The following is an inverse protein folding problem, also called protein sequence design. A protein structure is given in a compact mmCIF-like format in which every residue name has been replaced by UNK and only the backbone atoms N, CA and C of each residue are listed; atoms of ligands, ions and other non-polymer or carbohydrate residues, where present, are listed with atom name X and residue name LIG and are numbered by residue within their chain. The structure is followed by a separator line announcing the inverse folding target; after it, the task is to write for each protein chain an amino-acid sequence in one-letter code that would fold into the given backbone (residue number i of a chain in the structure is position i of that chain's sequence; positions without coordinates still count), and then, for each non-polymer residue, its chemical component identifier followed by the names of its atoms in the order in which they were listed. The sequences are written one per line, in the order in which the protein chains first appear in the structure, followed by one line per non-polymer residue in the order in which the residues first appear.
data_IF_559047825636
#
_entry.id   IF_559047825636
#
_cell.length_a   1.000
_cell.length_b   1.000
_cell.length_c   1.000
_cell.angle_alpha   90.00
_cell.angle_beta   90.00
_cell.angle_gamma   90.00
#
_symmetry.space_group_name_H-M   'P 1'
#
loop_
_entity.id
_entity.type
_entity.pdbx_description
1 polymer ?
#
# COMPACT_ATOMS: atom_id res chain seq x y z
N UNK A 1 6.66 -23.55 18.67
CA UNK A 1 5.48 -23.29 18.45
C UNK A 1 4.91 -22.34 18.32
N UNK A 2 3.48 -21.83 17.78
CA UNK A 2 2.95 -20.51 17.43
C UNK A 2 2.54 -20.36 18.57
N UNK A 3 3.05 -19.59 19.43
CA UNK A 3 2.29 -18.73 20.75
C UNK A 3 1.22 -17.45 20.45
N UNK A 4 0.06 -17.95 20.59
CA UNK A 4 -1.51 -17.40 20.65
C UNK A 4 -1.46 -16.92 22.37
N UNK A 5 -0.48 -16.55 22.99
CA UNK A 5 -0.62 -15.66 24.17
C UNK A 5 -1.51 -13.97 23.81
N UNK A 6 -2.52 -14.28 25.13
CA UNK A 6 -3.15 -12.61 24.70
C UNK A 6 -2.35 -12.20 25.19
N UNK A 7 -2.10 -10.69 25.01
CA UNK A 7 -1.10 -9.22 25.39
C UNK A 7 -2.26 -8.98 26.15
N UNK A 8 -2.04 -8.41 28.02
CA UNK A 8 -2.79 -8.47 28.66
C UNK A 8 -2.72 -6.64 28.46
N UNK A 9 -3.34 -6.04 27.75
CA UNK A 9 -3.13 -5.02 27.89
C UNK A 9 -4.16 -4.45 28.77
N UNK A 10 -5.47 -4.92 29.23
CA UNK A 10 -6.46 -4.39 30.69
C UNK A 10 -5.43 -4.21 31.71
N UNK A 11 -4.59 -5.20 31.90
CA UNK A 11 -3.58 -5.05 33.04
C UNK A 11 -2.44 -4.29 33.55
N UNK A 12 -2.16 -3.87 32.17
CA UNK A 12 -1.17 -3.09 32.29
C UNK A 12 -1.07 -1.55 32.65
N UNK A 13 -0.21 -1.11 33.60
CA UNK A 13 -0.46 0.61 33.94
C UNK A 13 0.22 0.98 32.38
N UNK A 14 0.00 2.62 32.02
CA UNK A 14 0.11 3.29 31.01
C UNK A 14 2.19 2.97 30.59
N UNK A 15 2.40 3.26 31.77
CA UNK A 15 4.46 3.12 31.59
C UNK A 15 4.56 1.72 31.46
N UNK A 16 4.22 0.28 31.86
CA UNK A 16 4.10 -0.81 31.16
C UNK A 16 3.58 -1.02 29.73
N UNK A 17 2.50 -0.22 29.54
CA UNK A 17 2.08 -0.50 27.95
C UNK A 17 3.41 0.14 26.92
N UNK A 18 2.92 1.41 27.26
CA UNK A 18 3.95 2.26 26.61
C UNK A 18 5.77 1.41 26.52
N UNK A 19 6.33 0.92 27.78
CA UNK A 19 7.25 -0.23 27.50
C UNK A 19 7.11 -0.98 25.98
N UNK A 20 6.45 -2.26 26.31
CA UNK A 20 5.50 -3.31 25.87
C UNK A 20 5.75 -2.86 24.29
N UNK A 21 5.02 -1.80 23.85
CA UNK A 21 4.63 -1.35 22.75
C UNK A 21 6.07 -0.92 21.76
N UNK A 22 7.16 0.12 22.64
CA UNK A 22 8.44 0.07 22.18
C UNK A 22 9.38 -0.99 22.07
N UNK A 23 9.29 -2.02 22.83
CA UNK A 23 10.16 -3.26 22.63
C UNK A 23 9.72 -4.05 21.19
N UNK A 24 7.97 -3.86 21.03
CA UNK A 24 7.65 -5.25 19.97
C UNK A 24 7.67 -3.73 18.50
N UNK A 25 8.05 -2.95 18.95
CA UNK A 25 7.68 -1.94 17.36
C UNK A 25 6.39 -1.68 17.01
N UNK A 26 5.75 -1.45 18.33
CA UNK A 26 4.15 -0.69 17.82
C UNK A 26 4.18 0.66 18.15
N UNK A 27 3.76 1.78 17.38
CA UNK A 27 3.61 2.87 17.08
C UNK A 27 2.32 3.70 17.81
N UNK A 28 1.07 2.75 18.27
CA UNK A 28 0.15 3.05 18.73
C UNK A 28 0.12 3.54 19.96
N UNK A 29 -0.76 4.60 20.09
CA UNK A 29 -0.91 5.40 21.82
C UNK A 29 -1.21 4.38 22.76
N UNK A 30 -1.22 4.59 23.84
CA UNK A 30 -2.29 3.77 25.09
C UNK A 30 -3.79 3.54 24.65
N UNK A 31 -4.05 5.17 24.57
CA UNK A 31 -5.41 5.23 24.61
C UNK A 31 -5.96 4.09 22.98
N UNK A 32 -5.09 4.52 22.18
CA UNK A 32 -5.36 3.25 20.86
C UNK A 32 -5.26 1.85 21.48
N UNK A 33 -4.71 1.24 21.85
CA UNK A 33 -4.47 -0.03 22.33
C UNK A 33 -5.61 -0.58 23.06
N UNK A 34 -6.05 0.40 24.03
CA UNK A 34 -7.03 0.22 25.16
C UNK A 34 -8.48 -0.07 24.51
N UNK A 35 -8.60 1.29 23.10
CA UNK A 35 -9.77 0.97 21.93
C UNK A 35 -9.85 -0.52 21.31
N UNK A 36 -8.87 -1.27 20.91
CA UNK A 36 -8.66 -2.71 20.42
C UNK A 36 -9.53 -3.65 21.30
N UNK A 37 -9.08 -3.46 22.57
CA UNK A 37 -9.68 -4.33 23.78
C UNK A 37 -11.12 -4.14 23.59
N UNK A 38 -11.31 -3.08 23.79
CA UNK A 38 -12.89 -2.55 23.81
C UNK A 38 -14.02 -3.02 22.54
N UNK A 39 -13.37 -2.95 21.70
CA UNK A 39 -13.89 -3.27 20.31
C UNK A 39 -14.03 -4.96 19.70
N UNK A 40 -12.68 -5.60 20.49
CA UNK A 40 -12.52 -7.06 20.50
C UNK A 40 -13.30 -7.76 21.59
N UNK A 41 -13.36 -6.85 22.80
CA UNK A 41 -14.35 -7.49 24.02
C UNK A 41 -13.17 -8.49 24.42
N UNK A 42 -11.85 -8.37 24.42
CA UNK A 42 -10.85 -9.76 25.12
C UNK A 42 -9.79 -9.05 24.97
N UNK A 43 -8.51 -9.28 25.08
CA UNK A 43 -6.96 -9.17 25.28
C UNK A 43 -6.92 -9.23 24.04
N UNK A 44 -6.41 -8.85 23.22
CA UNK A 44 -5.70 -9.31 21.48
C UNK A 44 -4.50 -9.97 21.82
N UNK A 45 -4.13 -10.90 21.07
CA UNK A 45 -3.23 -11.41 20.04
C UNK A 45 -2.01 -10.43 20.32
N UNK A 46 -0.54 -10.79 20.06
CA UNK A 46 0.62 -9.77 19.54
C UNK A 46 -0.22 -9.50 17.51
N UNK A 47 -0.22 -10.51 17.11
CA UNK A 47 -0.52 -10.52 15.44
C UNK A 47 -1.99 -9.43 15.80
N UNK A 48 -2.96 -9.39 16.26
CA UNK A 48 -3.75 -8.10 16.49
C UNK A 48 -3.25 -7.17 16.68
N UNK A 49 -2.39 -7.13 17.72
CA UNK A 49 -1.66 -5.54 17.96
C UNK A 49 -1.08 -5.02 16.74
N UNK A 50 -0.41 -5.87 16.00
CA UNK A 50 0.46 -5.27 15.01
C UNK A 50 -0.61 -5.04 13.68
N UNK A 51 -1.64 -5.86 13.41
CA UNK A 51 -3.02 -5.50 12.56
C UNK A 51 -3.16 -4.17 12.97
N UNK A 52 -3.60 -3.85 13.87
CA UNK A 52 -4.16 -2.35 14.16
C UNK A 52 -3.12 -1.37 14.26
N UNK A 53 -1.93 -1.11 14.78
CA UNK A 53 -0.74 -0.89 14.54
C UNK A 53 -0.76 -0.37 13.08
N UNK A 54 -0.83 -1.18 12.44
CA UNK A 54 -1.12 -0.77 10.37
C UNK A 54 -2.13 0.10 10.08
N UNK A 55 -2.78 -0.13 10.39
CA UNK A 55 -4.22 -0.41 9.74
C UNK A 55 -4.61 0.99 10.23
N UNK A 56 -4.39 1.39 11.83
CA UNK A 56 -4.65 2.31 12.51
C UNK A 56 -3.16 3.29 12.39
N UNK A 57 -2.09 3.61 11.80
CA UNK A 57 -1.19 4.24 11.48
C UNK A 57 -1.73 5.88 10.91
N UNK A 58 -1.36 6.79 10.86
CA UNK A 58 -1.27 7.63 10.07
C UNK A 58 -1.59 7.46 8.28
N UNK A 59 -0.52 6.82 7.92
CA UNK A 59 -0.31 6.14 6.73
C UNK A 59 -1.83 6.13 6.22
N UNK A 60 -2.43 4.06 6.56
CA UNK A 60 -3.30 3.89 6.36
C UNK A 60 -4.75 4.50 6.46
N UNK A 61 -4.96 4.86 8.05
CA UNK A 61 -5.82 5.82 7.93
C UNK A 61 -6.03 7.09 8.00
N UNK A 62 -5.49 7.91 7.71
CA UNK A 62 -5.30 9.44 7.82
C UNK A 62 -5.73 10.01 8.86
N UNK A 63 -5.35 9.41 9.64
CA UNK A 63 -5.91 9.73 10.98
C UNK A 63 -6.16 11.17 11.45
N UNK A 64 -4.91 11.98 11.04
CA UNK A 64 -5.07 13.17 11.61
C UNK A 64 -5.11 14.23 9.93
N UNK A 65 -5.15 13.82 9.03
CA UNK A 65 -5.17 14.36 7.70
C UNK A 65 -6.77 14.24 7.30
N UNK A 66 -7.57 13.18 7.69
CA UNK A 66 -9.12 12.22 6.78
C UNK A 66 -10.36 13.60 6.65
N UNK A 67 -10.35 14.63 7.89
CA UNK A 67 -11.50 15.46 8.07
C UNK A 67 -11.09 16.35 6.86
N UNK A 68 -10.03 16.95 7.00
CA UNK A 68 -9.33 17.67 6.13
C UNK A 68 -9.35 17.46 4.73
N UNK A 69 -8.79 15.99 4.39
CA UNK A 69 -9.28 15.38 3.24
C UNK A 69 -10.79 15.35 2.66
N UNK A 70 -11.82 15.26 3.50
CA UNK A 70 -12.95 14.89 2.90
C UNK A 70 -13.42 16.65 2.33
N UNK A 71 -12.47 17.39 2.84
CA UNK A 71 -13.17 18.90 2.26
C UNK A 71 -13.06 19.15 0.78
N UNK A 72 -12.04 18.38 0.26
CA UNK A 72 -11.71 18.51 -1.64
C UNK A 72 -12.74 18.06 -1.94
N UNK A 73 -12.97 18.45 -3.20
CA UNK A 73 -13.75 18.26 -4.13
C UNK A 73 -13.96 16.86 -4.96
N UNK A 74 -14.48 16.16 -4.58
CA UNK A 74 -14.08 14.31 -5.43
C UNK A 74 -15.18 14.28 -6.61
N UNK A 75 -15.98 14.96 -6.67
CA UNK A 75 -17.14 14.66 -7.43
C UNK A 75 -17.25 15.98 -9.05
N UNK A 76 -17.23 15.47 -10.17
CA UNK A 76 -16.91 16.81 -11.14
C UNK A 76 -17.97 15.86 -12.50
N UNK A 77 -18.29 15.95 -13.54
CA UNK A 77 -19.14 15.81 -14.69
C UNK A 77 -17.90 14.71 -15.11
N UNK A 78 -16.70 14.87 -15.28
CA UNK A 78 -15.58 14.24 -16.00
C UNK A 78 -15.26 13.18 -15.06
N UNK A 79 -15.42 13.02 -13.97
CA UNK A 79 -14.77 11.72 -13.12
C UNK A 79 -15.63 10.51 -12.50
N UNK A 80 -15.10 9.75 -13.52
CA UNK A 80 -15.49 8.21 -13.42
C UNK A 80 -15.66 7.56 -12.11
N UNK A 81 -14.36 7.57 -11.57
CA UNK A 81 -14.35 6.94 -9.90
C UNK A 81 -13.59 7.52 -9.31
N UNK A 82 -14.15 8.27 -8.35
CA UNK A 82 -13.12 9.43 -7.56
C UNK A 82 -12.46 8.27 -6.33
N UNK A 83 -11.38 9.11 -5.64
CA UNK A 83 -10.24 8.54 -4.72
C UNK A 83 -11.23 7.55 -3.57
N UNK A 84 -11.36 6.79 -4.23
CA UNK A 84 -12.14 5.96 -3.24
C UNK A 84 -11.76 4.33 -3.13
N UNK A 85 -10.87 4.15 -4.26
CA UNK A 85 -9.91 2.42 -4.45
C UNK A 85 -8.84 3.42 -4.70
N UNK A 86 -7.91 2.12 -5.19
CA UNK A 86 -6.18 2.38 -5.20
C UNK A 86 -5.97 3.71 -6.09
N UNK A 87 -6.78 4.24 -7.23
CA UNK A 87 -6.78 4.96 -7.92
C UNK A 87 -7.70 5.81 -8.59
N UNK A 88 -8.06 7.10 -8.74
CA UNK A 88 -9.01 7.69 -9.01
C UNK A 88 -8.84 7.33 -10.81
N UNK A 89 -10.08 7.93 -11.58
CA UNK A 89 -10.62 7.62 -13.01
C UNK A 89 -10.90 9.57 -13.23
N UNK A 90 -10.73 10.11 -14.38
CA UNK A 90 -11.17 10.44 -15.16
C UNK A 90 -11.33 10.45 -16.31
N UNK A 91 -12.30 11.07 -17.30
CA UNK A 91 -12.91 10.32 -18.30
C UNK A 91 -11.82 11.35 -19.86
N UNK A 92 -11.45 10.54 -20.50
CA UNK A 92 -10.53 11.32 -21.52
C UNK A 92 -11.31 11.24 -22.59
N UNK A 93 -12.34 10.69 -22.79
CA UNK A 93 -13.24 10.92 -23.74
C UNK A 93 -14.12 9.83 -24.13
N UNK A 94 -14.40 9.58 -25.67
CA UNK A 94 -14.91 8.60 -26.35
C UNK A 94 -13.97 8.34 -27.66
N UNK A 95 -13.62 7.15 -27.91
CA UNK A 95 -13.16 6.57 -29.25
C UNK A 95 -14.48 5.56 -29.11
N UNK A 96 -14.09 5.58 -30.74
CA UNK A 96 -15.83 4.41 -31.87
C UNK A 96 -16.86 4.11 -30.60
N UNK A 97 -17.29 5.26 -30.15
CA UNK A 97 -18.48 4.71 -29.16
C UNK A 97 -18.28 4.52 -27.29
N UNK A 98 -17.12 4.07 -27.43
CA UNK A 98 -16.68 3.36 -26.31
C UNK A 98 -15.73 4.91 -24.87
N UNK A 99 -16.54 5.05 -24.18
CA UNK A 99 -15.59 5.51 -23.45
C UNK A 99 -14.37 5.33 -22.98
N UNK A 100 -13.13 6.35 -22.80
CA UNK A 100 -11.98 5.98 -21.92
C UNK A 100 -11.64 7.16 -20.74
N UNK A 101 -11.53 6.67 -19.54
CA UNK A 101 -10.27 6.74 -18.95
C UNK A 101 -9.21 6.81 -18.66
N UNK A 102 -8.68 8.37 -17.67
CA UNK A 102 -6.92 8.22 -17.66
C UNK A 102 -7.11 7.62 -15.92
N UNK A 103 -6.06 6.56 -15.69
CA UNK A 103 -6.07 6.13 -14.18
C UNK A 103 -5.22 7.10 -13.89
N UNK A 104 -5.09 8.32 -12.42
CA UNK A 104 -4.19 9.02 -12.06
C UNK A 104 -3.93 8.10 -10.70
N UNK A 105 -2.59 7.65 -10.07
CA UNK A 105 -2.13 7.31 -8.70
C UNK A 105 -1.09 8.37 -8.70
N UNK A 106 -1.15 9.13 -7.23
CA UNK A 106 0.20 9.99 -7.20
C UNK A 106 0.03 9.57 -5.48
N UNK A 107 1.64 9.19 -4.88
CA UNK A 107 1.79 9.27 -3.62
C UNK A 107 3.06 9.24 -3.71
N UNK A 108 3.58 9.34 -2.19
CA UNK A 108 4.89 9.94 -1.84
C UNK A 108 5.69 8.26 -0.78
N UNK A 109 6.88 8.66 -1.18
CA UNK A 109 7.72 7.83 -0.50
C UNK A 109 9.33 8.34 0.18
N UNK A 110 8.95 9.17 1.37
CA UNK A 110 10.06 10.52 1.43
C UNK A 110 10.46 9.36 2.45
N UNK A 111 10.60 9.25 3.79
CA UNK A 111 11.27 8.48 4.83
C UNK A 111 12.23 7.12 4.29
N UNK A 112 11.21 6.27 3.64
CA UNK A 112 12.44 5.07 3.09
C UNK A 112 13.32 5.73 2.26
N UNK A 113 13.22 6.81 1.54
CA UNK A 113 14.30 7.42 0.30
C UNK A 113 15.49 8.39 0.93
N UNK A 114 14.77 8.64 2.12
CA UNK A 114 15.58 9.29 3.13
C UNK A 114 17.01 8.22 3.80
N UNK A 115 16.31 7.60 4.20
CA UNK A 115 17.02 6.46 4.73
C UNK A 115 18.06 5.45 3.94
N UNK A 116 17.19 4.81 3.05
CA UNK A 116 18.00 3.77 1.64
C UNK A 116 17.71 4.61 0.48
N UNK A 117 18.23 5.83 -0.13
CA UNK A 117 17.28 6.25 -0.77
C UNK A 117 17.51 5.64 -2.34
N UNK A 118 17.67 5.07 -3.22
CA UNK A 118 17.82 3.86 -4.51
C UNK A 118 16.68 2.91 -4.21
N UNK A 119 17.07 2.12 -2.99
CA UNK A 119 15.45 1.29 -2.47
C UNK A 119 14.04 1.73 -2.50
N UNK A 120 13.98 2.95 -1.77
CA UNK A 120 13.21 3.56 -1.43
C UNK A 120 12.68 4.42 -2.66
N UNK A 121 12.95 5.04 -3.30
CA UNK A 121 12.82 5.52 -4.67
C UNK A 121 12.37 4.85 -5.58
N UNK A 122 13.14 3.57 -5.68
CA UNK A 122 12.87 2.53 -6.73
C UNK A 122 11.25 1.42 -6.36
N UNK A 123 10.75 1.37 -4.95
CA UNK A 123 9.93 1.03 -4.75
C UNK A 123 8.60 2.07 -4.46
N UNK A 124 8.76 3.26 -4.30
CA UNK A 124 7.94 4.34 -4.50
C UNK A 124 7.35 3.61 -6.05
N UNK A 125 8.06 3.86 -7.39
CA UNK A 125 7.92 3.55 -8.86
C UNK A 125 6.75 2.13 -8.49
N UNK A 126 7.20 1.26 -7.57
CA UNK A 126 6.99 -0.21 -7.67
C UNK A 126 5.08 0.24 -7.15
N UNK A 127 5.22 1.03 -6.13
CA UNK A 127 3.91 1.00 -5.68
C UNK A 127 2.81 1.37 -6.58
N UNK A 128 3.06 2.96 -6.95
CA UNK A 128 2.48 3.70 -7.89
C UNK A 128 2.24 3.03 -8.83
N UNK A 129 2.74 2.07 -9.73
CA UNK A 129 2.40 0.89 -10.72
C UNK A 129 1.21 0.07 -10.35
N UNK A 130 1.16 -0.32 -9.10
CA UNK A 130 0.07 -1.13 -8.60
C UNK A 130 -0.81 -0.87 -8.54
N UNK A 131 -0.94 0.32 -8.03
CA UNK A 131 -2.74 1.32 -7.68
C UNK A 131 -3.14 0.99 -8.92
N UNK A 132 -2.36 2.05 -9.99
CA UNK A 132 -2.79 2.09 -11.37
C UNK A 132 -3.32 0.55 -12.05
N UNK A 133 -2.44 -0.20 -11.79
CA UNK A 133 -2.67 -1.98 -12.45
C UNK A 133 -4.32 -2.13 -11.72
N UNK A 134 -3.93 -2.04 -10.73
CA UNK A 134 -5.24 -2.81 -9.74
C UNK A 134 -6.70 -2.09 -10.27
N UNK A 135 -6.69 -1.02 -11.29
CA UNK A 135 -8.19 -0.31 -11.68
C UNK A 135 -8.12 -1.04 -13.00
N UNK A 136 -6.72 -2.22 -13.56
CA UNK A 136 -7.38 -2.51 -15.04
C UNK A 136 -7.07 -1.92 -15.76
N UNK A 137 -6.44 -1.11 -15.58
CA UNK A 137 -5.55 0.00 -16.27
C UNK A 137 -4.48 -0.40 -17.30
N UNK A 138 -4.02 -0.26 -18.57
CA UNK A 138 -3.01 -0.21 -19.27
C UNK A 138 -1.90 0.66 -18.35
N UNK A 139 -0.59 0.43 -18.11
CA UNK A 139 -0.08 1.64 -17.76
C UNK A 139 0.76 2.19 -18.32
N UNK A 140 0.96 3.27 -18.37
CA UNK A 140 1.03 4.03 -19.50
C UNK A 140 2.88 5.00 -19.67
N UNK A 141 2.99 5.63 -18.14
CA UNK A 141 3.69 6.68 -17.86
C UNK A 141 3.95 6.59 -16.38
N UNK A 142 4.98 7.40 -15.52
CA UNK A 142 5.19 7.72 -14.36
C UNK A 142 5.56 9.03 -14.79
N UNK A 143 5.66 10.16 -13.40
CA UNK A 143 6.22 11.12 -13.67
C UNK A 143 6.34 12.00 -11.68
N UNK A 144 7.40 12.38 -11.83
CA UNK A 144 8.14 12.47 -10.26
C UNK A 144 8.76 13.71 -9.78
N UNK A 145 7.68 14.24 -9.03
CA UNK A 145 8.25 15.60 -8.17
C UNK A 145 8.86 15.49 -7.52
N UNK A 146 9.94 16.13 -7.68
CA UNK A 146 11.07 15.43 -6.27
C UNK A 146 11.35 16.99 -6.05
N UNK A 147 11.99 16.47 -4.42
CA UNK A 147 12.56 17.87 -3.81
C UNK A 147 13.34 17.36 -2.74
N UNK A 148 14.37 18.65 -2.73
CA UNK A 148 15.60 17.82 -1.98
C UNK A 148 16.10 18.89 -1.33
N UNK A 149 16.88 19.20 0.20
CA UNK A 149 17.67 19.77 1.08
C UNK A 149 18.82 20.64 -0.37
N UNK A 150 18.98 21.63 0.16
CA UNK A 150 20.40 22.54 -0.21
C UNK A 150 21.31 21.93 -0.90
N UNK A 151 21.77 21.97 -1.83
CA UNK A 151 22.99 21.04 -2.35
C UNK A 151 24.20 22.04 -2.05
N UNK A 152 24.28 23.44 -1.54
CA UNK A 152 25.28 24.29 -1.73
C UNK A 152 25.19 24.58 0.04
N UNK A 153 24.41 23.65 0.86
CA UNK A 153 24.48 24.09 2.51
C UNK A 153 25.90 23.33 2.85
N UNK A 154 25.23 23.30 4.58
CA UNK A 154 26.05 22.74 5.22
C UNK A 154 26.13 21.23 5.25
N UNK A 155 24.74 20.56 4.71
CA UNK A 155 24.45 18.94 4.49
C UNK A 155 25.07 18.80 2.93
N UNK A 156 25.63 19.48 1.74
CA UNK A 156 25.89 19.47 0.13
C UNK A 156 26.28 17.86 0.45
N UNK A 157 26.92 17.35 0.56
CA UNK A 157 27.39 15.83 0.26
C UNK A 157 26.45 15.22 0.27
N UNK A 158 25.64 14.75 1.66
CA UNK A 158 24.69 14.14 2.00
C UNK A 158 23.33 14.32 0.98
N UNK A 159 23.02 15.51 0.73
CA UNK A 159 21.55 15.85 -0.06
C UNK A 159 22.05 14.90 -1.69
N UNK A 160 23.49 16.03 -1.89
CA UNK A 160 23.72 15.24 -3.57
C UNK A 160 24.04 13.88 -3.39
N UNK A 161 24.08 13.28 -2.50
CA UNK A 161 24.14 11.54 -2.30
C UNK A 161 22.64 10.81 -2.47
N UNK A 162 21.79 11.64 -1.62
CA UNK A 162 20.26 11.12 -1.54
C UNK A 162 19.56 11.49 -2.76
N UNK A 163 19.70 12.96 -3.55
CA UNK A 163 19.56 13.10 -5.22
C UNK A 163 19.57 12.51 -5.75
N UNK A 164 21.31 11.89 -5.98
CA UNK A 164 21.82 10.89 -6.84
C UNK A 164 21.34 9.26 -7.03
N UNK A 165 20.96 8.88 -5.61
CA UNK A 165 20.14 7.41 -5.24
C UNK A 165 18.88 7.55 -5.91
N UNK A 166 18.20 8.16 -5.51
CA UNK A 166 16.56 8.88 -5.27
C UNK A 166 16.81 8.29 -7.27
N UNK A 167 17.37 9.46 -8.05
CA UNK A 167 16.92 9.87 -9.57
C UNK A 167 17.94 7.78 -9.67
N UNK A 168 19.00 7.55 -9.81
CA UNK A 168 19.31 6.42 -9.88
C UNK A 168 18.23 5.23 -9.80
N UNK A 169 17.39 5.07 -8.44
CA UNK A 169 16.59 4.15 -8.20
C UNK A 169 15.22 4.31 -8.99
N UNK A 170 14.85 5.30 -9.11
CA UNK A 170 13.70 5.49 -9.85
C UNK A 170 13.85 5.19 -11.66
N UNK A 171 15.25 5.17 -11.86
CA UNK A 171 15.40 4.88 -13.55
C UNK A 171 15.98 3.56 -13.66
N UNK A 172 16.31 3.11 -12.57
CA UNK A 172 16.81 1.80 -12.30
C UNK A 172 15.07 0.52 -12.72
N UNK A 173 14.60 1.25 -11.74
CA UNK A 173 13.39 0.79 -11.92
C UNK A 173 12.62 0.69 -12.96
N UNK A 174 11.94 1.99 -13.76
CA UNK A 174 11.24 1.97 -14.76
C UNK A 174 12.05 1.61 -16.04
N UNK A 175 13.29 1.66 -15.78
CA UNK A 175 14.23 1.27 -17.31
C UNK A 175 13.63 -0.52 -16.93
N UNK A 176 13.74 -0.86 -16.31
CA UNK A 176 13.54 -2.63 -16.02
C UNK A 176 12.11 -2.63 -16.54
N UNK A 177 10.76 -2.18 -16.06
CA UNK A 177 9.70 -2.25 -16.07
C UNK A 177 9.20 -2.13 -17.44
N UNK A 178 9.80 -1.14 -17.96
CA UNK A 178 9.75 -0.48 -19.53
C UNK A 178 8.43 0.87 -19.73
N UNK A 179 8.22 1.21 -18.65
CA UNK A 179 7.28 2.39 -18.18
C UNK A 179 8.22 3.53 -18.47
N UNK A 180 8.13 4.63 -19.19
CA UNK A 180 8.69 5.63 -19.79
C UNK A 180 8.09 6.67 -18.43
N UNK A 181 9.21 7.75 -17.95
CA UNK A 181 9.31 8.86 -17.01
C UNK A 181 8.82 10.11 -18.17
N UNK A 182 7.57 10.57 -18.49
CA UNK A 182 7.36 11.48 -18.91
C UNK A 182 7.61 13.15 -18.39
N UNK A 183 7.44 13.28 -17.10
CA UNK A 183 7.70 14.27 -16.61
C UNK A 183 7.84 14.29 -15.37
N UNK A 184 7.94 15.85 -14.59
CA UNK A 184 8.37 15.74 -12.64
C UNK A 184 8.91 17.15 -13.19
N UNK A 185 9.47 17.79 -12.05
CA UNK A 185 10.39 18.49 -11.74
C UNK A 185 11.29 18.55 -10.08
N UNK A 186 12.34 18.98 -10.27
CA UNK A 186 13.30 19.21 -9.15
C UNK A 186 13.38 20.70 -8.60
N UNK A 187 13.28 20.58 -7.74
CA UNK A 187 13.65 21.61 -6.49
C UNK A 187 14.18 21.37 -5.11
N UNK A 188 15.43 22.36 -5.49
CA UNK A 188 16.04 22.16 -3.66
C UNK A 188 15.66 23.67 -3.02
N UNK A 189 15.13 23.25 -1.40
CA UNK A 189 15.55 24.18 -0.51
C UNK A 189 15.87 23.52 1.18
N UNK A 190 16.67 24.42 1.37
CA UNK A 190 16.98 23.84 3.38
C UNK A 190 16.03 22.86 3.62
N UNK A 191 14.56 23.49 3.74
CA UNK A 191 13.69 23.07 4.29
C UNK A 191 13.42 21.10 4.30
N UNK A 192 14.26 20.96 2.88
CA UNK A 192 13.88 19.42 2.45
C UNK A 192 15.47 18.35 3.05
N UNK A 193 16.59 19.68 3.97
CA UNK A 193 17.78 18.39 4.15
C UNK A 193 17.69 17.65 5.02
N UNK A 194 17.14 17.10 5.45
CA UNK A 194 16.71 16.43 6.84
C UNK A 194 15.30 15.47 6.25
N UNK A 195 14.75 15.66 5.02
CA UNK A 195 13.56 14.85 4.79
C UNK A 195 13.29 15.39 2.99
N UNK A 196 13.57 14.27 2.45
CA UNK A 196 13.07 14.75 0.73
C UNK A 196 11.98 14.38 0.53
N UNK A 197 11.12 15.26 -0.41
CA UNK A 197 10.00 14.09 -1.43
C UNK A 197 10.56 13.80 -2.65
N UNK A 198 10.21 12.58 -2.05
CA UNK A 198 10.18 11.58 -3.28
C UNK A 198 8.88 11.06 -3.85
N UNK A 199 8.13 12.16 -4.33
CA UNK A 199 6.53 12.22 -4.83
C UNK A 199 6.80 11.41 -6.06
N UNK A 200 5.68 10.38 -6.40
CA UNK A 200 5.39 9.70 -7.90
C UNK A 200 4.06 9.61 -8.34
N UNK A 201 4.20 9.82 -9.78
CA UNK A 201 2.76 10.13 -10.10
C UNK A 201 2.43 8.76 -11.46
N UNK A 202 1.68 7.88 -11.29
CA UNK A 202 1.65 6.87 -12.74
C UNK A 202 0.32 6.80 -13.10
N UNK A 203 0.51 7.13 -14.53
CA UNK A 203 -0.86 7.09 -14.96
C UNK A 203 -1.15 5.95 -16.16
N UNK A 204 -2.23 5.56 -16.04
CA UNK A 204 -2.80 4.55 -17.10
C UNK A 204 -4.02 4.85 -17.79
N UNK A 205 -4.43 3.78 -18.78
CA UNK A 205 -5.56 4.13 -19.51
C UNK A 205 -6.61 2.55 -19.51
N UNK A 206 -7.34 3.03 -19.53
CA UNK A 206 -8.38 1.96 -19.56
C UNK A 206 -10.08 2.51 -20.52
N UNK A 207 -10.73 1.40 -20.47
CA UNK A 207 -12.11 1.63 -21.07
C UNK A 207 -12.85 1.42 -19.67
N UNK A 208 -13.89 2.55 -19.71
CA UNK A 208 -15.10 2.63 -18.22
C UNK A 208 -15.80 0.61 -17.93
N UNK A 209 -15.80 0.70 -18.98
CA UNK A 209 -16.49 -1.06 -18.21
C UNK A 209 -15.51 -2.19 -18.59
N UNK A 210 -14.02 -1.90 -18.80
CA UNK A 210 -12.90 -2.95 -18.34
C UNK A 210 -12.68 -2.69 -16.85
N UNK A 211 -13.13 -1.38 -15.91
CA UNK A 211 -12.74 -1.54 -14.79
C UNK A 211 -12.87 -2.41 -13.46
N UNK A 212 -11.76 -2.93 -12.87
CA UNK A 212 -11.92 -3.79 -11.91
C UNK A 212 -11.35 -3.08 -10.59
N UNK A 213 -11.65 -3.99 -9.52
CA UNK A 213 -12.35 -3.20 -8.06
C UNK A 213 -11.60 -3.44 -7.42
N UNK A 214 -11.03 -2.68 -6.54
CA UNK A 214 -10.58 -3.04 -4.86
C UNK A 214 -11.63 -3.48 -4.09
N UNK A 215 -12.67 -4.50 -4.47
CA UNK A 215 -12.96 -4.66 -3.60
C UNK A 215 -13.89 -6.00 -4.24
N UNK A 216 -13.90 -7.02 -2.84
CA UNK A 216 -15.02 -8.18 -3.39
C UNK A 216 -16.56 -7.69 -3.97
N UNK A 217 -16.30 -8.63 -5.54
CA UNK A 217 -17.39 -8.61 -5.92
C UNK A 217 -18.78 -8.74 -5.11
N UNK A 218 -19.35 -8.55 -5.98
CA UNK A 218 -21.10 -8.94 -5.39
C UNK A 218 -21.47 -10.31 -5.35
N UNK A 219 -21.86 -11.06 -4.57
CA UNK A 219 -22.11 -12.62 -4.28
C UNK A 219 -20.42 -13.26 -4.30
N UNK A 220 -19.74 -12.89 -3.67
CA UNK A 220 -18.48 -13.24 -3.53
C UNK A 220 -18.27 -14.57 -2.81
N UNK A 221 -19.34 -14.63 -1.53
CA UNK A 221 -19.70 -15.52 -0.77
C UNK A 221 -18.73 -17.03 -0.84
N UNK A 222 -17.95 -17.45 -0.46
CA UNK A 222 -16.63 -18.69 -0.66
C UNK A 222 -16.02 -18.29 -2.29
N UNK A 223 -15.61 -17.38 -2.43
CA UNK A 223 -14.28 -16.71 -3.75
C UNK A 223 -13.49 -17.26 -3.21
N UNK A 224 -12.68 -17.40 -3.53
CA UNK A 224 -10.61 -17.55 -3.25
C UNK A 224 -10.07 -16.14 -3.01
N UNK A 225 -9.51 -16.03 -2.09
CA UNK A 225 -8.33 -15.06 -1.72
C UNK A 225 -6.90 -15.92 -2.40
N UNK A 226 -6.76 -15.25 -3.59
CA UNK A 226 -5.48 -15.86 -4.31
C UNK A 226 -4.49 -14.34 -3.56
N UNK A 227 -3.31 -15.21 -3.59
CA UNK A 227 -1.99 -13.92 -3.35
C UNK A 227 -0.79 -14.52 -4.47
N UNK A 228 -0.13 -13.32 -4.72
CA UNK A 228 0.37 -13.28 -6.05
C UNK A 228 1.84 -13.01 -5.81
N UNK A 229 2.66 -13.25 -6.29
CA UNK A 229 4.21 -12.90 -6.68
C UNK A 229 5.48 -13.21 -5.52
N UNK A 230 6.52 -12.53 -5.03
CA UNK A 230 7.34 -12.58 -3.66
C UNK A 230 6.83 -13.53 -2.75
N UNK A 231 7.81 -14.08 -2.31
CA UNK A 231 7.76 -14.96 -1.18
C UNK A 231 7.52 -14.11 -0.15
N UNK A 232 7.19 -14.19 0.93
CA UNK A 232 6.80 -13.26 2.14
C UNK A 232 8.09 -13.35 2.84
N UNK A 233 8.94 -12.19 3.19
CA UNK A 233 9.94 -12.52 3.84
C UNK A 233 9.83 -11.11 5.31
N UNK A 234 11.11 -10.80 5.79
CA UNK A 234 11.07 -9.85 6.99
C UNK A 234 11.19 -8.40 6.56
N UNK A 235 11.58 -8.11 5.08
CA UNK A 235 11.56 -6.65 4.74
C UNK A 235 10.14 -5.93 4.19
N UNK A 236 10.66 -4.49 4.93
CA UNK A 236 9.55 -3.75 4.98
C UNK A 236 8.48 -4.07 6.12
N UNK A 237 8.53 -4.95 7.29
CA UNK A 237 8.27 -5.30 8.06
C UNK A 237 8.03 -3.77 9.34
N UNK A 238 6.74 -3.27 9.44
CA UNK A 238 6.34 -2.14 10.07
C UNK A 238 7.35 -0.40 9.15
N UNK A 239 7.15 -1.27 7.85
CA UNK A 239 6.90 0.29 7.07
C UNK A 239 5.86 1.38 7.17
N UNK A 240 4.87 1.28 7.23
CA UNK A 240 3.58 2.07 6.91
C UNK A 240 3.88 2.83 8.56
N UNK A 241 4.06 2.11 9.84
CA UNK A 241 4.44 2.74 10.91
C UNK A 241 5.29 3.71 10.80
N UNK A 242 6.73 3.54 10.29
CA UNK A 242 8.04 3.90 10.42
C UNK A 242 7.96 5.48 9.34
N UNK A 243 6.51 5.26 8.52
CA UNK A 243 6.60 6.60 7.45
C UNK A 243 5.87 7.44 8.05
N UNK A 244 4.89 7.39 9.55
CA UNK A 244 4.21 7.81 10.50
C UNK A 244 4.97 8.42 11.55
N UNK A 245 6.54 8.05 11.76
CA UNK A 245 7.19 8.35 12.81
C UNK A 245 7.83 9.81 12.64
N UNK A 246 8.13 10.91 13.47
CA UNK A 246 9.16 12.04 13.57
C UNK A 246 10.70 11.41 12.82
N UNK A 247 11.14 11.55 11.98
CA UNK A 247 12.27 11.18 11.40
C UNK A 247 13.53 12.16 11.62
N UNK A 248 14.28 11.34 13.09
CA UNK A 248 15.55 11.45 13.76
C UNK A 248 16.58 10.68 13.40
N UNK A 249 18.08 10.94 13.87
CA UNK A 249 18.68 9.90 13.50
C UNK A 249 18.71 8.28 14.14
N UNK A 250 17.83 8.34 15.51
CA UNK A 250 17.98 7.23 15.94
C UNK A 250 16.82 6.39 14.75
N UNK A 251 15.92 6.85 14.47
CA UNK A 251 14.29 6.85 13.77
C UNK A 251 15.10 6.26 12.65
N UNK A 252 16.20 7.09 11.95
CA UNK A 252 16.55 6.34 10.53
C UNK A 252 17.37 5.18 10.74
N UNK A 253 18.29 5.20 11.89
CA UNK A 253 19.22 3.85 11.97
C UNK A 253 17.98 2.20 12.33
N UNK A 254 17.46 2.85 13.00
CA UNK A 254 16.81 1.82 13.85
C UNK A 254 15.40 1.21 12.59
N UNK A 255 15.58 1.75 11.89
CA UNK A 255 14.33 1.45 10.73
C UNK A 255 14.76 1.03 9.34
N UNK A 256 16.01 1.24 8.56
CA UNK A 256 16.63 1.03 8.09
C UNK A 256 16.01 -1.00 7.39
N UNK A 257 15.56 -1.53 8.19
CA UNK A 257 14.91 -2.79 7.93
C UNK A 257 13.60 -2.79 7.06
N UNK A 258 13.19 -1.66 8.07
CA UNK A 258 11.13 -1.39 7.36
C UNK A 258 11.28 -0.74 5.96
N UNK A 259 12.00 -0.74 5.42
CA UNK A 259 12.37 -0.62 3.75
C UNK A 259 12.72 -1.62 3.04
N UNK A 260 11.42 -1.70 2.50
CA UNK A 260 10.95 -2.62 1.40
C UNK A 260 12.42 -3.10 -0.20
N UNK A 261 12.87 -4.29 -0.59
CA UNK A 261 13.87 -4.90 -1.21
C UNK A 261 12.70 -4.58 -2.65
N UNK A 262 13.08 -4.13 -3.70
CA UNK A 262 12.43 -3.65 -4.84
C UNK A 262 12.71 -4.69 -5.70
N UNK A 263 12.09 -5.18 -6.77
CA UNK A 263 12.43 -6.46 -7.98
C UNK A 263 11.52 -5.83 -9.08
N UNK A 264 12.14 -5.09 -10.13
CA UNK A 264 12.01 -4.82 -11.24
C UNK A 264 11.20 -5.63 -12.32
N UNK A 265 12.18 -6.53 -12.05
CA UNK A 265 12.19 -7.74 -13.38
C UNK A 265 11.00 -8.50 -13.04
N UNK A 266 11.05 -9.06 -11.73
CA UNK A 266 9.72 -9.67 -11.56
C UNK A 266 8.74 -8.80 -11.97
N UNK A 267 8.41 -7.28 -11.19
CA UNK A 267 7.55 -6.34 -11.42
C UNK A 267 7.15 -6.51 -13.19
N UNK A 268 8.00 -6.86 -13.80
CA UNK A 268 7.28 -6.49 -15.41
C UNK A 268 6.98 -7.68 -15.89
N UNK A 269 7.18 -9.01 -15.17
CA UNK A 269 6.69 -9.87 -15.12
C UNK A 269 5.43 -10.37 -14.86
N UNK A 270 5.48 -9.89 -13.80
CA UNK A 270 4.24 -10.01 -12.51
C UNK A 270 2.81 -9.02 -13.78
N UNK A 271 3.38 -7.40 -14.47
CA UNK A 271 2.84 -6.84 -14.94
C UNK A 271 1.80 -7.59 -16.48
N UNK A 272 2.79 -7.87 -17.09
CA UNK A 272 2.58 -8.97 -17.84
C UNK A 272 1.12 -9.79 -17.95
N UNK A 273 1.56 -10.74 -16.87
CA UNK A 273 0.57 -12.23 -16.63
C UNK A 273 -0.64 -11.57 -16.59
N UNK A 274 -0.68 -10.19 -15.24
CA UNK A 274 -1.72 -9.47 -14.69
C UNK A 274 -2.69 -9.26 -16.27
N UNK A 275 -1.75 -8.77 -17.12
CA UNK A 275 -2.61 -7.87 -18.18
C UNK A 275 -3.67 -9.60 -18.93
N UNK A 276 -2.77 -10.71 -18.96
CA UNK A 276 -3.41 -11.98 -19.28
C UNK A 276 -4.55 -12.01 -18.82
N UNK A 277 -4.24 -12.32 -17.46
CA UNK A 277 -5.22 -12.45 -16.55
C UNK A 277 -6.60 -11.47 -16.71
N UNK A 278 -6.59 -10.07 -17.29
CA UNK A 278 -6.96 -9.22 -17.51
C UNK A 278 -8.13 -9.39 -19.02
N UNK A 279 -6.94 -10.60 -19.80
CA UNK A 279 -8.13 -10.51 -20.86
C UNK A 279 -8.74 -12.19 -21.08
N UNK A 280 -8.23 -12.96 -19.88
CA UNK A 280 -8.86 -14.02 -19.91
C UNK A 280 -10.45 -13.74 -18.74
N UNK A 281 -10.15 -13.23 -17.84
CA UNK A 281 -11.36 -12.48 -17.46
C UNK A 281 -12.53 -12.13 -18.32
N UNK A 282 -11.97 -11.00 -19.28
CA UNK A 282 -13.14 -10.50 -19.74
C UNK A 282 -13.68 -11.65 -21.25
N UNK A 283 -12.86 -12.68 -21.64
CA UNK A 283 -13.28 -13.51 -21.89
C UNK A 283 -14.49 -14.26 -21.70
N UNK A 284 -14.07 -14.38 -20.61
CA UNK A 284 -14.87 -15.76 -19.62
C UNK A 284 -16.12 -14.41 -18.87
N UNK A 285 -16.33 -13.15 -18.82
CA UNK A 285 -17.12 -12.64 -18.52
C UNK A 285 -17.35 -12.47 -16.79
N UNK A 286 -15.96 -12.67 -16.33
CA UNK A 286 -15.86 -13.05 -14.66
C UNK A 286 -15.52 -11.78 -14.29
N UNK A 287 -16.23 -11.37 -12.74
CA UNK A 287 -16.10 -9.97 -11.93
C UNK A 287 -15.01 -10.80 -11.31
N UNK A 288 -13.98 -9.56 -10.89
CA UNK A 288 -12.54 -10.05 -9.56
C UNK A 288 -12.33 -8.96 -9.00
N UNK A 289 -12.27 -9.01 -7.81
CA UNK A 289 -11.92 -8.27 -6.78
C UNK A 289 -10.18 -8.43 -6.98
N UNK A 290 -9.50 -6.88 -7.26
CA UNK A 290 -7.85 -6.86 -7.24
C UNK A 290 -7.62 -5.31 -6.91
N UNK A 291 -6.37 -6.11 -5.62
CA UNK A 291 -5.94 -4.82 -5.00
C UNK A 291 -3.80 -5.17 -5.16
N UNK A 292 -3.51 -3.96 -4.53
CA UNK A 292 -2.22 -4.25 -4.51
C UNK A 292 -1.94 -4.82 -3.31
N UNK A 293 -0.48 -5.52 -3.21
CA UNK A 293 0.01 -5.73 -1.66
C UNK A 293 1.57 -4.75 -1.20
N UNK A 294 1.08 -3.83 -0.81
CA UNK A 294 1.76 -2.90 -0.40
C UNK A 294 2.14 -2.52 1.34
N UNK A 295 1.52 -1.50 1.81
CA UNK A 295 1.77 -1.47 3.17
C UNK A 295 0.87 -2.10 3.96
N UNK A 296 1.56 -2.61 4.90
CA UNK A 296 0.39 -3.60 5.50
C UNK A 296 0.78 -5.51 4.81
N UNK A 297 0.75 -5.90 4.05
CA UNK A 297 0.92 -6.61 3.11
C UNK A 297 -0.21 -7.11 3.26
N UNK A 298 -0.27 -8.85 3.47
CA UNK A 298 -1.69 -9.75 2.89
C UNK A 298 -2.72 -9.09 3.97
N UNK A 299 -2.11 -8.38 5.38
CA UNK A 299 -3.70 -8.35 5.82
C UNK A 299 -4.28 -7.08 5.82
N UNK A 300 -3.38 -6.03 5.15
CA UNK A 300 -4.40 -4.78 4.95
C UNK A 300 -5.28 -4.92 3.26
N UNK A 301 -4.34 -5.80 2.18
CA UNK A 301 -5.36 -5.80 1.22
C UNK A 301 -6.30 -7.14 0.93
N UNK A 302 -6.21 -7.81 1.89
CA UNK A 302 -7.61 -9.15 1.79
C UNK A 302 -8.19 -8.29 2.68
N UNK A 303 -8.37 -7.55 3.81
CA UNK A 303 -9.25 -7.20 4.93
C UNK A 303 -10.14 -6.63 4.04
N UNK A 304 -9.14 -5.53 3.43
CA UNK A 304 -9.80 -4.13 3.06
C UNK A 304 -10.51 -4.33 1.45
N UNK A 305 -10.13 -5.83 0.93
CA UNK A 305 -11.03 -6.34 -0.39
C UNK A 305 -12.30 -6.72 0.32
N UNK A 306 -12.45 -7.51 1.00
CA UNK A 306 -13.57 -8.00 1.86
C UNK A 306 -14.01 -7.10 2.71
N UNK A 307 -13.89 -6.37 3.37
CA UNK A 307 -14.81 -5.13 3.84
C UNK A 307 -15.48 -4.17 3.23
N UNK A 308 -14.31 -3.92 1.94
CA UNK A 308 -15.48 -2.96 1.05
C UNK A 308 -16.38 -3.81 0.22
N UNK A 309 -16.32 -4.62 0.04
CA UNK A 309 -17.18 -6.01 -0.12
C UNK A 309 -18.27 -6.11 0.52
N UNK A 310 -18.61 -5.78 1.93
CA UNK A 310 -19.39 -5.70 2.94
C UNK A 310 -19.16 -7.51 3.09
N UNK A 311 -17.88 -7.78 2.75
CA UNK A 311 -17.58 -9.65 3.38
C UNK A 311 -16.66 -9.82 4.80
N UNK A 312 -16.72 -10.80 5.41
CA UNK A 312 -15.14 -11.03 5.96
C UNK A 312 -14.66 -11.87 5.26
N UNK A 313 -13.54 -12.53 5.82
CA UNK A 313 -12.20 -13.22 5.53
C UNK A 313 -11.87 -14.57 6.07
N UNK A 314 -11.72 -15.61 6.07
CA UNK A 314 -10.96 -16.37 6.43
C UNK A 314 -9.45 -17.04 5.78
N UNK A 315 -8.46 -16.47 5.91
CA UNK A 315 -6.97 -16.84 5.75
C UNK A 315 -6.37 -17.95 6.66
N UNK A 316 -5.43 -18.84 5.94
CA UNK A 316 -4.54 -19.93 6.41
C UNK A 316 -3.40 -19.28 6.40
N UNK A 317 -2.43 -18.53 6.91
CA UNK A 317 -0.93 -18.02 7.12
C UNK A 317 0.02 -19.60 6.49
N UNK A 318 -0.54 -20.77 6.76
CA UNK A 318 0.16 -22.11 6.53
C UNK A 318 0.26 -21.98 5.21
N UNK A 319 -0.49 -21.15 4.09
CA UNK A 319 -0.71 -21.63 3.11
C UNK A 319 0.17 -20.24 2.26
N UNK A 320 0.35 -19.35 2.97
CA UNK A 320 1.31 -18.65 2.16
C UNK A 320 2.58 -18.97 2.11
N UNK A 321 2.98 -18.53 1.14
CA UNK A 321 4.75 -18.63 0.67
C UNK A 321 5.41 -17.57 1.43
N UNK A 322 6.59 -18.59 1.89
CA UNK A 322 7.55 -17.29 2.89
C UNK A 322 8.81 -18.06 2.15
N UNK A 323 9.65 -17.01 2.68
CA UNK A 323 10.87 -16.96 2.26
C UNK A 323 12.09 -17.95 3.52
N UNK A 324 10.96 -17.40 4.52
CA UNK A 324 12.16 -18.09 5.95
C UNK A 324 11.10 -18.03 6.78
N UNK A 325 11.20 -19.20 8.17
CA UNK A 325 10.50 -19.56 9.05
C UNK A 325 10.18 -17.99 10.14
N UNK A 326 9.10 -17.47 9.81
CA UNK A 326 9.00 -16.33 10.47
C UNK A 326 7.62 -16.24 11.14
N UNK A 327 7.09 -15.08 11.99
CA UNK A 327 6.34 -15.12 12.92
C UNK A 327 4.91 -14.52 12.97
N UNK A 328 3.85 -15.21 12.92
CA UNK A 328 2.12 -15.27 12.55
C UNK A 328 2.01 -13.76 11.74
N UNK A 329 2.31 -13.01 12.73
CA UNK A 329 2.46 -11.34 12.68
C UNK A 329 3.17 -10.86 11.61
N UNK A 330 4.43 -11.28 11.21
CA UNK A 330 5.07 -10.69 10.62
C UNK A 330 4.81 -11.59 8.70
N UNK A 331 4.25 -12.41 8.75
CA UNK A 331 3.67 -12.94 7.62
C UNK A 331 2.49 -12.44 7.23
N UNK A 332 1.70 -11.77 8.52
CA UNK A 332 0.60 -11.05 8.43
C UNK A 332 0.70 -9.80 7.80
N UNK A 333 1.47 -8.62 8.36
CA UNK A 333 1.92 -7.49 7.69
C UNK A 333 3.15 -7.19 6.71
N UNK A 334 3.83 -7.82 6.79
CA UNK A 334 5.24 -7.69 5.83
C UNK A 334 4.82 -6.83 4.70
N UNK A 335 5.75 -5.83 4.27
CA UNK A 335 4.92 -5.44 2.89
C UNK A 335 6.56 -5.57 2.22
N UNK A 336 6.45 -6.90 2.22
CA UNK A 336 7.50 -7.48 0.91
C UNK A 336 6.88 -7.03 -0.45
N UNK A 337 7.45 -6.44 -1.14
CA UNK A 337 6.90 -6.03 -2.34
C UNK A 337 6.99 -6.79 -3.44
N UNK A 338 6.31 -6.78 -4.84
CA UNK A 338 6.29 -7.43 -5.80
C UNK A 338 4.98 -8.64 -5.57
N UNK A 339 4.07 -8.31 -4.68
CA UNK A 339 2.73 -8.76 -4.46
C UNK A 339 1.25 -7.96 -5.07
N UNK A 340 0.43 -8.81 -5.44
CA UNK A 340 -1.10 -8.90 -5.35
C UNK A 340 -1.75 -9.62 -4.69
N UNK A 341 -3.06 -9.42 -4.80
CA UNK A 341 -3.98 -9.93 -3.90
C UNK A 341 -5.38 -9.74 -4.83
N UNK A 342 -5.55 -11.12 -5.32
CA UNK A 342 -7.29 -11.51 -6.05
C UNK A 342 -8.19 -11.85 -5.42
N UNK A 343 -9.68 -11.57 -5.44
CA UNK A 343 -10.68 -12.26 -5.04
C UNK A 343 -11.45 -12.71 -6.40
N UNK A 344 -11.16 -14.14 -6.73
CA UNK A 344 -11.89 -15.04 -7.99
C UNK A 344 -12.79 -16.16 -7.30
N UNK A 345 -13.65 -16.35 -8.28
CA UNK A 345 -14.49 -17.37 -8.34
C UNK A 345 -13.96 -18.42 -8.20
N UNK A 346 -14.24 -19.31 -7.71
CA UNK A 346 -13.65 -21.05 -7.52
C UNK A 346 -13.26 -21.71 -8.94
N UNK A 347 -14.17 -21.57 -10.14
CA UNK A 347 -14.51 -21.39 -11.43
C UNK A 347 -12.74 -21.70 -12.15
N UNK A 348 -12.67 -19.94 -11.75
CA UNK A 348 -11.98 -19.17 -12.52
C UNK A 348 -10.84 -19.20 -11.92
N UNK A 349 -10.12 -19.19 -10.50
CA UNK A 349 -8.86 -19.54 -9.71
C UNK A 349 -8.42 -20.41 -10.66
N UNK A 350 -8.21 -21.45 -11.40
CA UNK A 350 -7.21 -21.95 -11.80
C UNK A 350 -6.61 -21.22 -13.29
N UNK A 351 -7.20 -20.87 -14.15
CA UNK A 351 -6.96 -20.11 -14.70
C UNK A 351 -5.90 -18.59 -13.94
N UNK A 352 -6.12 -18.03 -12.88
CA UNK A 352 -5.14 -17.43 -12.39
C UNK A 352 -3.71 -17.94 -11.99
N UNK A 353 -4.01 -19.00 -11.41
CA UNK A 353 -2.95 -20.13 -10.96
C UNK A 353 -2.23 -20.18 -12.50
N UNK A 354 -2.58 -20.88 -13.38
CA UNK A 354 -2.03 -21.05 -14.94
C UNK A 354 -1.19 -20.12 -15.49
N UNK A 355 -2.28 -19.11 -15.18
CA UNK A 355 -0.94 -17.77 -16.13
C UNK A 355 0.25 -18.09 -15.16
N UNK A 356 -0.15 -17.78 -13.63
CA UNK A 356 1.53 -16.53 -13.15
C UNK A 356 2.76 -18.23 -12.97
N UNK A 357 1.85 -19.49 -12.80
CA UNK A 357 2.71 -20.43 -12.36
C UNK A 357 3.40 -20.88 -13.42
N UNK A 358 2.58 -21.40 -14.59
CA UNK A 358 2.52 -22.19 -15.81
C UNK A 358 3.16 -21.26 -16.87
N UNK A 359 2.15 -20.32 -17.31
CA UNK A 359 2.52 -19.68 -18.92
C UNK A 359 3.25 -18.45 -18.31
N UNK A 360 3.79 -18.19 -17.00
CA UNK A 360 4.45 -17.08 -16.74
C UNK A 360 5.93 -17.29 -16.01
N UNK A 361 5.77 -18.64 -15.72
CA UNK A 361 7.13 -19.40 -15.06
C UNK A 361 7.80 -18.56 -13.20
N UNK A 362 6.27 -17.71 -12.61
CA UNK A 362 7.13 -17.21 -11.94
C UNK A 362 8.15 -17.29 -10.96
N UNK A 363 8.13 -18.67 -10.63
CA UNK A 363 9.30 -19.27 -10.04
C UNK A 363 10.88 -19.23 -10.37
N UNK A 364 10.40 -19.72 -11.78
CA UNK A 364 11.74 -20.11 -12.86
C UNK A 364 12.21 -17.88 -12.97
N UNK A 365 11.53 -16.96 -12.39
CA UNK A 365 11.75 -15.55 -12.59
C UNK A 365 12.68 -15.00 -11.06
N UNK A 366 11.78 -15.24 -10.18
CA UNK A 366 12.15 -15.07 -8.29
C UNK A 366 11.70 -16.46 -7.69
N UNK A 367 13.17 -17.09 -7.05
CA UNK A 367 12.80 -18.19 -6.18
C UNK A 367 11.88 -17.77 -5.38
N UNK A 368 10.63 -18.68 -5.50
CA UNK A 368 9.63 -19.00 -4.19
C UNK A 368 8.85 -18.24 -4.68
N UNK A 369 9.05 -17.11 -5.79
CA UNK A 369 7.19 -16.74 -6.55
C UNK A 369 6.75 -17.33 -7.11
N UNK A 370 5.19 -17.44 -7.26
CA UNK A 370 3.99 -18.18 -7.22
C UNK A 370 2.52 -17.59 -6.90
N UNK A 371 1.44 -17.79 -7.94
CA UNK A 371 0.48 -17.96 -7.42
C UNK A 371 0.14 -18.88 -5.97
N UNK A 372 -0.79 -18.47 -5.24
CA UNK A 372 -1.01 -19.42 -4.37
C UNK A 372 -2.83 -18.99 -3.55
N UNK A 373 -3.10 -19.85 -3.57
CA UNK A 373 -5.02 -19.79 -2.86
C UNK A 373 -4.72 -19.65 -1.19
N UNK A 374 -5.01 -18.36 -0.51
CA UNK A 374 -4.29 -18.69 0.86
C UNK A 374 -6.05 -18.46 1.76
N UNK A 375 -7.27 -18.51 1.15
CA UNK A 375 -8.11 -18.68 2.03
C UNK A 375 -9.24 -18.52 1.26
N UNK A 376 -10.44 -17.56 1.65
CA UNK A 376 -11.56 -17.54 0.99
C UNK A 376 -12.41 -16.25 1.43
N UNK A 377 -13.16 -15.68 0.84
CA UNK A 377 -14.25 -14.78 1.56
C UNK A 377 -15.52 -15.23 2.23
N UNK A 378 -16.04 -14.61 3.54
CA UNK A 378 -16.73 -14.96 4.18
C UNK A 378 -18.25 -14.31 4.04
N UNK A 379 -19.70 -14.64 4.74
CA UNK A 379 -20.76 -13.64 5.04
C UNK A 379 -19.87 -13.07 6.56
N UNK A 380 -19.07 -13.88 7.08
CA UNK A 380 -19.42 -13.61 8.97
C UNK A 380 -18.42 -11.76 8.36
N UNK A 381 -18.65 -11.12 9.27
CA UNK A 381 -18.36 -9.70 9.30
C UNK A 381 -17.06 -9.87 9.77
N UNK A 382 -16.39 -10.89 10.26
CA UNK A 382 -14.79 -10.92 10.52
C UNK A 382 -13.32 -11.49 10.06
N UNK A 383 -12.72 -10.72 10.44
CA UNK A 383 -11.02 -10.86 9.77
C UNK A 383 -11.11 -12.30 10.40
N UNK A 384 -11.02 -13.33 9.71
CA UNK A 384 -9.82 -14.54 10.68
C UNK A 384 -8.42 -15.45 10.00
N UNK A 385 -7.65 -14.96 10.77
CA UNK A 385 -6.43 -15.71 10.62
C UNK A 385 -5.78 -16.83 11.44
N UNK A 386 -5.71 -18.36 10.49
CA UNK A 386 -5.12 -18.89 10.99
C UNK A 386 -3.66 -19.77 11.07
N UNK A 387 -2.35 -20.14 11.76
CA UNK A 387 -1.32 -19.87 11.55
C UNK A 387 -0.88 -21.41 12.39
N UNK A 388 -0.41 -22.30 11.72
CA UNK A 388 -0.04 -24.12 12.52
C UNK A 388 -1.18 -24.49 13.61
N UNK A 389 -2.51 -24.24 12.63
CA UNK A 389 -3.69 -25.13 13.11
C UNK A 389 -4.28 -24.06 14.28
N UNK A 390 -3.83 -22.83 14.39
CA UNK A 390 -4.30 -21.77 15.83
C UNK A 390 -4.99 -20.95 15.21
N UNK A 391 -5.97 -19.81 15.90
CA UNK A 391 -6.34 -18.86 15.14
C UNK A 391 -4.77 -17.70 16.00
N UNK A 392 -4.87 -16.95 15.35
CA UNK A 392 -4.47 -16.06 15.52
C UNK A 392 -4.61 -14.61 15.25
N UNK A 393 -5.40 -14.40 14.63
CA UNK A 393 -6.35 -13.57 14.83
C UNK A 393 -7.95 -13.64 14.56
N UNK A 394 -8.75 -12.87 15.59
CA UNK A 394 -10.17 -12.94 15.30
C UNK A 394 -11.07 -11.53 15.48
N UNK A 395 -11.35 -10.40 14.29
CA UNK A 395 -11.55 -9.44 15.04
C UNK A 395 -12.77 -9.11 13.79
N UNK A 396 -13.57 -8.36 13.92
CA UNK A 396 -14.72 -7.46 13.04
C UNK A 396 -13.69 -6.70 12.15
N UNK A 397 -14.19 -7.33 11.15
CA UNK A 397 -13.20 -6.56 9.63
C UNK A 397 -13.40 -4.83 9.67
N UNK A 398 -14.72 -4.38 10.11
CA UNK A 398 -14.90 -3.24 9.65
C UNK A 398 -14.03 -2.56 10.92
N UNK A 399 -13.96 -3.01 12.32
CA UNK A 399 -13.07 -2.61 13.00
C UNK A 399 -11.56 -2.19 12.81
N UNK A 400 -11.20 -2.99 12.35
CA UNK A 400 -9.57 -2.90 11.44
C UNK A 400 -9.81 -1.84 10.60
N UNK A 401 -10.43 -2.19 9.08
CA UNK A 401 -10.00 -1.35 7.94
C UNK A 401 -10.87 0.03 8.11
N UNK A 402 -12.20 0.28 9.37
CA UNK A 402 -12.61 1.73 9.44
C UNK A 402 -11.19 2.49 10.11
N UNK A 403 -10.19 2.27 10.43
CA UNK A 403 -8.81 3.22 11.19
C UNK A 403 -9.80 3.74 12.47
N UNK A 404 -8.71 5.03 12.36
CA UNK A 404 -9.21 5.92 13.83
C UNK A 404 -9.25 7.59 13.07
N UNK A 405 -9.96 8.19 13.48
CA UNK A 405 -9.73 9.71 13.23
C UNK A 405 -10.05 10.77 14.37
N UNK A 406 -8.88 11.74 14.14
CA UNK A 406 -8.90 12.78 15.39
C UNK A 406 -9.55 14.02 14.33
N UNK A 407 -10.33 14.88 14.84
CA UNK A 407 -10.41 16.36 15.14
C UNK A 407 -9.50 17.23 15.80
N UNK A 408 -8.55 17.51 14.81
CA UNK A 408 -7.65 18.18 15.41
C UNK A 408 -7.82 19.53 15.07
N UNK A 409 -7.07 19.95 16.26
CA UNK A 409 -7.76 22.05 16.91
C UNK A 409 -7.00 22.53 15.65
N UNK A 410 -7.63 23.24 14.78
CA UNK A 410 -6.69 24.04 13.89
C UNK A 410 -6.67 25.87 13.66
N UNK A 411 -5.30 26.49 14.18
CA UNK A 411 -5.53 27.76 14.31
C UNK A 411 -5.26 28.38 13.26
N UNK A 412 -6.13 29.53 13.06
CA UNK A 412 -5.12 30.64 12.08
C UNK A 412 -4.29 30.73 11.81
N UNK A 413 -3.21 31.04 11.03
CA UNK A 413 -1.36 31.64 11.27
C UNK A 413 -1.77 32.59 11.66
N UNK A 414 -1.01 33.55 12.41
CA UNK A 414 -0.91 35.29 12.49
C UNK A 414 -0.09 35.73 11.17
N UNK A 415 0.63 35.33 10.61
CA UNK A 415 0.97 35.41 9.42
C UNK A 415 0.05 35.97 8.61
N UNK A 416 -0.24 37.32 7.89
CA UNK A 416 -1.23 37.92 6.84
C UNK A 416 0.40 37.92 5.62
N UNK A 417 0.13 36.61 4.99
CA UNK A 417 0.64 36.69 3.42
C UNK A 417 -0.19 37.53 2.56
N UNK A 418 1.11 38.29 1.88
CA UNK A 418 0.84 39.47 0.97
C UNK A 418 0.65 38.59 -0.57
N UNK A 419 -0.20 38.38 -1.00
CA UNK A 419 -0.30 38.34 -2.35
C UNK A 419 0.77 38.89 -3.34
N UNK A 420 1.69 38.26 -3.99
CA UNK A 420 2.48 39.05 -5.19
C UNK A 420 2.04 39.71 -5.52
N UNK A 421 1.71 40.76 -6.28
CA UNK A 421 1.10 42.00 -6.97
C UNK A 421 1.74 41.59 -8.21
N UNK A 422 1.12 40.26 -8.98
CA UNK A 422 1.60 40.23 -10.67
C UNK A 422 0.83 40.88 -11.33
N UNK A 423 2.35 41.65 -11.89
CA UNK A 423 2.21 42.86 -12.86
C UNK A 423 2.00 41.85 -14.47
N UNK A 424 0.93 41.28 -15.09
CA UNK A 424 1.09 40.94 -16.39
C UNK A 424 1.54 41.73 -17.39
N UNK A 425 2.55 41.70 -17.55
CA UNK A 425 3.22 42.45 -18.83
C UNK A 425 2.22 41.76 -20.01
N UNK A 426 1.01 43.07 -20.75
CA UNK A 426 0.98 42.83 -22.15
C UNK A 426 1.36 42.93 -23.24
N UNK A 427 2.66 42.00 -23.28
CA UNK A 427 3.55 42.01 -24.29
C UNK A 427 3.33 40.62 -24.31
N UNK A 428 2.27 40.09 -25.32
CA UNK A 428 2.62 38.64 -26.51
C UNK A 428 1.82 39.16 -27.88
#
# INVERSE_FOLDING_TARGET
MVDVELVDIKGMSDTSLKKFMQENSISLKNEEARRIVNLIGRNPTLTEIHIFNIQWSEHSSYKSSRPILKTLPTKAPNVILGPVEDSGIVELGKINGEKYGIVVSHESHNHPSQVVPYEGAATGIGGIIRDVLCMGAKVIATADPLRFGNPFGKNKNHVKYIANEVINGIAGYSNAVGIPNLAGDVYFNESFDDNCLVNVVCLGILKEKDIIHSYAPKDAEGYDIVIVGKPTDNSGFGGAAFASLILDEEAKESNRGAVQVPDPFLKNVLIRATYEVFNEAKKQNVKLGFKDMGAGGIMCSTSELCSDGDYGAEIDLDKVHISMDIPSFMIAVSETQERFTWISPKRFTPSILKIYNEDFELSNVAEGAKASIIGKVTKSQDYLLRHKGKIVCNAPIKAITSGISYDRISKKPNRKFKEPIIKEKNDY
#
